data_IF_697904572003
#
_entry.id   IF_697904572003
#
_cell.length_a   1.000
_cell.length_b   1.000
_cell.length_c   1.000
_cell.angle_alpha   90.00
_cell.angle_beta   90.00
_cell.angle_gamma   90.00
#
_symmetry.space_group_name_H-M   'P 1'
#
loop_
_entity.id
_entity.type
_entity.pdbx_description
1 polymer ?
#
# COMPACT_ATOMS: atom_id res chain seq x y z
N UNK A 1 -14.87 -7.51 9.49
CA UNK A 1 -13.61 -8.18 10.03
C UNK A 1 -13.76 -9.02 11.32
N UNK A 2 -13.01 -10.08 12.12
CA UNK A 2 -13.10 -10.61 13.08
C UNK A 2 -12.30 -9.36 14.21
N UNK A 3 -12.81 -9.02 15.15
CA UNK A 3 -12.46 -7.85 15.78
C UNK A 3 -10.73 -8.67 16.57
N UNK A 4 -10.86 -9.74 16.92
CA UNK A 4 -9.74 -10.31 17.43
C UNK A 4 -8.16 -10.09 16.57
N UNK A 5 -8.52 -9.88 15.42
CA UNK A 5 -7.68 -9.24 14.35
C UNK A 5 -7.27 -8.03 14.62
N UNK A 6 -7.97 -7.03 14.83
CA UNK A 6 -7.19 -5.42 15.09
C UNK A 6 -6.76 -5.81 16.47
N UNK A 7 -6.71 -6.39 17.14
CA UNK A 7 -6.08 -5.87 18.69
C UNK A 7 -4.99 -6.46 18.50
N UNK A 8 -4.17 -6.84 17.32
CA UNK A 8 -2.54 -6.92 17.08
C UNK A 8 -2.18 -6.11 15.83
N UNK A 9 -2.34 -4.78 16.56
CA UNK A 9 -1.41 -3.59 15.12
C UNK A 9 -0.01 -4.06 15.82
N UNK A 10 1.06 -3.92 14.67
CA UNK A 10 2.44 -4.37 15.08
C UNK A 10 2.88 -3.01 15.14
N UNK A 11 3.76 -2.19 15.87
CA UNK A 11 4.55 -1.49 16.37
C UNK A 11 5.61 -1.47 15.70
N UNK A 12 6.52 -0.98 14.87
CA UNK A 12 7.36 -0.75 14.13
C UNK A 12 8.22 0.15 15.07
N UNK A 13 7.58 1.44 15.62
CA UNK A 13 8.41 2.08 16.06
C UNK A 13 7.78 3.08 16.82
N UNK A 14 8.22 3.54 18.28
CA UNK A 14 7.12 4.37 19.38
C UNK A 14 8.13 4.92 20.26
N UNK A 15 8.17 6.28 20.14
CA UNK A 15 8.32 7.24 21.28
C UNK A 15 7.88 8.35 21.70
N UNK A 16 8.22 9.14 21.87
CA UNK A 16 7.26 10.60 23.05
C UNK A 16 6.88 11.58 21.59
N UNK A 17 7.38 11.62 20.28
CA UNK A 17 7.09 12.15 19.04
C UNK A 17 6.41 11.82 18.28
N UNK A 18 6.25 9.88 18.26
CA UNK A 18 5.71 9.77 16.87
C UNK A 18 5.75 8.03 17.21
N UNK A 19 4.64 7.01 16.62
CA UNK A 19 4.52 6.19 16.52
C UNK A 19 3.99 5.49 15.07
N UNK A 20 4.88 4.70 14.35
CA UNK A 20 5.11 3.65 13.48
C UNK A 20 4.23 2.62 13.56
N UNK A 21 3.07 1.95 12.59
CA UNK A 21 2.93 0.72 13.02
C UNK A 21 3.10 -0.07 11.49
N UNK A 22 2.77 -0.94 11.49
CA UNK A 22 2.54 -1.98 10.28
C UNK A 22 0.73 -2.44 9.95
N UNK A 23 0.05 -1.48 9.55
CA UNK A 23 -1.28 -1.39 8.90
C UNK A 23 -1.30 -2.22 8.54
N UNK A 24 -2.48 -3.26 8.57
CA UNK A 24 -3.38 -4.56 8.14
C UNK A 24 -3.78 -3.56 6.85
N UNK A 25 -4.01 -4.81 6.20
CA UNK A 25 -5.37 -4.82 4.86
C UNK A 25 -6.61 -4.72 5.41
N UNK A 26 -7.45 -4.07 4.59
CA UNK A 26 -9.23 -4.43 5.11
C UNK A 26 -9.34 -3.08 6.28
N UNK A 27 -8.22 -2.26 6.60
CA UNK A 27 -8.85 -1.31 7.85
C UNK A 27 -8.75 0.33 6.77
N UNK A 28 -9.50 0.80 6.78
CA UNK A 28 -9.18 2.52 6.27
C UNK A 28 -8.03 3.14 7.42
N UNK A 29 -7.42 3.97 6.68
CA UNK A 29 -6.49 4.91 7.65
C UNK A 29 -7.74 5.46 8.74
N UNK A 30 -8.34 6.20 8.15
CA UNK A 30 -9.23 7.50 8.69
C UNK A 30 -10.77 6.79 8.78
N UNK A 31 -11.50 7.35 9.69
CA UNK A 31 -13.36 7.17 9.08
C UNK A 31 -13.55 7.89 7.67
N UNK A 32 -14.03 6.60 7.37
CA UNK A 32 -14.81 6.55 5.92
C UNK A 32 -16.76 6.77 6.23
N UNK A 33 -17.01 8.06 6.06
CA UNK A 33 -18.38 8.29 6.16
C UNK A 33 -18.72 7.61 5.12
N UNK A 34 -18.71 7.10 3.96
CA UNK A 34 -18.99 5.68 3.29
C UNK A 34 -19.21 4.61 4.20
N UNK A 35 -18.83 4.34 5.26
CA UNK A 35 -19.11 3.07 6.08
C UNK A 35 -18.86 3.43 7.70
N UNK A 36 -19.08 4.11 8.33
CA UNK A 36 -19.66 5.24 8.94
C UNK A 36 -19.58 4.26 10.56
N UNK A 37 -20.02 2.79 10.50
CA UNK A 37 -19.77 1.23 11.26
C UNK A 37 -18.64 0.75 11.13
N UNK A 38 -17.64 1.13 9.99
CA UNK A 38 -16.51 -0.22 10.32
C UNK A 38 -15.48 0.24 11.07
N UNK A 39 -14.68 0.09 11.91
CA UNK A 39 -13.83 0.07 12.80
C UNK A 39 -12.60 1.00 11.38
N UNK A 40 -11.64 2.06 11.84
CA UNK A 40 -10.50 2.77 11.45
C UNK A 40 -8.86 2.33 11.88
N UNK A 41 -8.04 2.82 11.29
CA UNK A 41 -6.86 2.16 12.19
C UNK A 41 -6.58 3.66 13.22
N UNK A 42 -7.06 4.54 12.97
CA UNK A 42 -6.77 5.83 13.75
C UNK A 42 -7.68 5.92 15.32
N UNK A 43 -8.97 5.47 14.75
CA UNK A 43 -9.38 5.35 16.32
C UNK A 43 -9.20 4.80 17.30
N UNK A 44 -8.77 2.79 16.49
CA UNK A 44 -8.30 2.15 17.66
C UNK A 44 -6.59 1.88 17.90
N UNK A 45 -6.02 3.07 17.28
CA UNK A 45 -4.52 3.46 17.57
C UNK A 45 -4.91 4.19 19.17
N UNK A 46 -5.87 5.57 18.11
CA UNK A 46 -5.93 6.11 19.82
C UNK A 46 -6.59 5.77 21.37
N UNK A 47 -7.37 4.83 20.97
CA UNK A 47 -7.79 3.82 22.42
C UNK A 47 -6.61 3.34 22.70
N UNK A 48 -5.64 3.02 22.36
CA UNK A 48 -4.31 2.27 22.85
C UNK A 48 -3.01 2.99 23.17
N UNK A 49 -3.35 4.03 22.50
CA UNK A 49 -1.64 5.07 22.68
C UNK A 49 -1.89 6.66 22.85
N UNK A 50 -3.48 6.82 23.24
CA UNK A 50 -4.09 8.46 23.34
C UNK A 50 -3.92 9.11 22.23
N UNK A 51 -3.95 10.12 22.05
CA UNK A 51 -4.43 11.39 21.08
C UNK A 51 -2.97 11.22 19.94
N UNK A 52 -3.71 10.93 19.09
CA UNK A 52 -2.64 10.83 17.82
C UNK A 52 -2.96 11.74 16.57
N UNK A 53 -2.25 12.07 15.81
CA UNK A 53 -2.50 12.81 14.47
C UNK A 53 -2.08 12.49 13.01
N UNK A 54 -2.66 11.90 12.22
CA UNK A 54 -2.59 11.57 11.06
C UNK A 54 -1.61 12.66 10.75
N UNK A 55 -0.80 11.83 9.42
CA UNK A 55 0.06 12.85 8.46
C UNK A 55 0.04 12.25 6.94
N UNK A 56 -0.19 11.50 7.10
CA UNK A 56 -0.29 10.28 5.59
C UNK A 56 -1.58 9.78 6.09
N UNK A 57 -2.24 9.24 4.48
CA UNK A 57 -2.54 7.58 4.76
C UNK A 57 -2.46 6.72 3.65
N UNK A 58 -3.27 5.54 4.22
CA UNK A 58 -2.88 4.45 3.02
C UNK A 58 -4.38 3.96 2.64
N UNK A 59 -4.47 3.62 1.15
CA UNK A 59 -5.49 2.96 1.25
C UNK A 59 -6.15 1.97 1.56
N UNK A 60 -7.14 1.53 1.96
CA UNK A 60 -8.04 0.45 3.11
C UNK A 60 -7.26 -1.14 2.98
N UNK A 61 -6.94 -1.50 1.57
CA UNK A 61 -6.98 -2.72 0.78
C UNK A 61 -5.22 -2.92 1.18
N UNK A 62 -4.41 -1.65 1.08
CA UNK A 62 -2.83 -1.21 1.01
C UNK A 62 -2.51 -1.74 2.49
N UNK A 63 -1.43 -2.65 2.46
CA UNK A 63 -0.73 -2.80 3.94
C UNK A 63 0.50 -2.36 3.99
N UNK A 64 1.24 -2.17 5.75
CA UNK A 64 2.39 -2.14 5.31
C UNK A 64 2.63 -0.19 6.47
N UNK A 65 3.89 0.35 6.45
CA UNK A 65 4.21 1.24 7.25
C UNK A 65 3.47 2.39 7.01
N UNK A 66 3.08 3.12 8.13
CA UNK A 66 2.22 4.05 8.26
C UNK A 66 2.64 5.08 9.63
N UNK A 67 2.85 6.05 9.66
CA UNK A 67 3.22 7.33 11.01
C UNK A 67 2.06 8.19 11.35
N UNK A 68 2.11 7.93 12.55
CA UNK A 68 1.33 9.24 13.13
C UNK A 68 2.19 10.16 14.25
N UNK A 69 1.84 11.37 13.85
CA UNK A 69 2.17 12.19 15.09
C UNK A 69 1.76 11.89 16.56
N UNK A 70 2.75 12.26 18.05
CA UNK A 70 2.27 11.78 18.91
C UNK A 70 1.84 13.38 20.07
N UNK A 71 2.65 14.88 19.11
CA UNK A 71 2.15 15.84 19.66
C UNK A 71 2.32 16.93 18.39
N UNK A 72 1.68 17.98 18.45
CA UNK A 72 1.60 18.61 17.86
C UNK A 72 2.68 19.39 16.98
N UNK A 73 3.72 19.68 17.49
CA UNK A 73 5.01 19.91 16.93
C UNK A 73 5.37 18.91 16.09
N UNK A 74 5.66 17.99 16.42
CA UNK A 74 5.41 16.54 15.62
C UNK A 74 4.82 16.41 14.48
N UNK A 75 3.71 16.91 14.65
CA UNK A 75 2.41 16.78 13.53
C UNK A 75 2.67 18.08 12.41
N UNK A 76 2.89 19.16 12.95
CA UNK A 76 3.26 20.04 12.19
C UNK A 76 4.38 19.85 10.79
N UNK A 77 5.52 19.41 11.96
CA UNK A 77 6.57 19.19 10.77
C UNK A 77 6.78 17.98 10.37
N UNK A 78 6.08 16.45 10.52
CA UNK A 78 5.68 15.59 9.43
C UNK A 78 4.93 16.22 8.42
N UNK A 79 3.30 16.75 8.61
CA UNK A 79 2.71 17.31 7.93
C UNK A 79 3.55 18.26 6.56
N UNK A 80 4.42 18.99 6.94
CA UNK A 80 4.98 19.84 6.20
C UNK A 80 6.19 19.08 5.26
N UNK A 81 7.42 17.97 5.88
CA UNK A 81 7.76 17.22 4.80
C UNK A 81 7.43 15.89 3.72
N UNK A 82 5.49 16.00 4.09
CA UNK A 82 4.84 15.41 3.73
C UNK A 82 4.42 16.19 2.37
N UNK A 83 4.27 17.00 2.60
CA UNK A 83 3.78 18.13 1.58
C UNK A 83 4.88 18.65 0.52
N UNK A 84 6.06 18.87 1.27
CA UNK A 84 7.26 19.13 0.56
C UNK A 84 8.09 17.87 -0.38
N UNK A 85 7.51 16.45 -0.02
CA UNK A 85 8.31 15.28 -0.90
C UNK A 85 9.37 15.06 0.33
N UNK A 86 9.79 15.39 1.02
CA UNK A 86 10.67 15.08 1.76
C UNK A 86 10.39 14.18 2.42
N UNK A 87 9.75 13.38 2.06
CA UNK A 87 9.61 11.62 2.95
C UNK A 87 9.67 10.84 1.78
N UNK A 88 10.36 9.90 1.88
CA UNK A 88 11.11 8.96 0.88
C UNK A 88 9.86 7.63 1.03
N UNK A 89 9.31 7.42 -0.03
CA UNK A 89 8.02 6.04 0.09
C UNK A 89 8.47 5.04 -0.96
N UNK A 90 8.73 3.84 -0.19
CA UNK A 90 9.36 2.46 -1.03
C UNK A 90 7.82 1.38 -0.84
N UNK A 91 7.12 1.36 -1.79
CA UNK A 91 5.94 0.14 -1.99
C UNK A 91 6.73 -0.71 -2.48
N UNK A 92 5.92 -1.79 -2.43
CA UNK A 92 5.99 -3.24 -3.76
C UNK A 92 4.91 -4.00 -3.77
N UNK A 93 4.74 -4.20 -4.84
CA UNK A 93 3.45 -4.49 -5.99
C UNK A 93 3.54 -5.36 -6.31
N UNK A 94 2.82 -6.37 -6.52
CA UNK A 94 3.08 -7.62 -7.47
C UNK A 94 1.92 -7.55 -8.53
N UNK A 95 2.60 -7.01 -9.82
CA UNK A 95 1.70 -6.73 -11.04
C UNK A 95 1.35 -7.54 -11.91
N UNK A 96 0.68 -7.44 -12.57
CA UNK A 96 -0.21 -8.46 -13.84
C UNK A 96 0.81 -8.22 -14.65
N UNK A 97 1.77 -9.29 -15.36
CA UNK A 97 2.53 -10.02 -16.39
C UNK A 97 3.67 -9.63 -16.04
N UNK A 98 4.34 -9.69 -17.22
CA UNK A 98 6.40 -9.62 -17.29
C UNK A 98 6.58 -8.34 -18.01
N UNK A 99 6.60 -7.11 -17.35
CA UNK A 99 7.29 -5.83 -17.80
C UNK A 99 8.90 -6.06 -19.15
N UNK A 100 8.50 -5.52 -20.14
CA UNK A 100 9.36 -5.73 -21.11
C UNK A 100 11.10 -4.81 -20.21
N UNK A 101 10.65 -3.88 -19.39
CA UNK A 101 11.40 -3.10 -18.58
C UNK A 101 11.88 -3.46 -17.62
N UNK A 102 13.15 -2.77 -17.22
CA UNK A 102 13.53 -3.32 -15.61
C UNK A 102 13.52 -1.85 -14.54
N UNK A 103 13.40 -0.97 -15.13
CA UNK A 103 13.29 0.49 -14.43
C UNK A 103 11.90 1.12 -15.52
N UNK A 104 11.28 1.78 -15.21
CA UNK A 104 10.21 2.97 -15.71
C UNK A 104 9.41 3.62 -14.43
N UNK A 105 9.45 5.31 -15.62
CA UNK A 105 8.78 6.76 -14.83
C UNK A 105 7.49 6.07 -15.08
N UNK A 106 6.24 6.07 -14.20
CA UNK A 106 5.24 6.84 -14.93
C UNK A 106 4.45 8.18 -14.36
N UNK A 107 5.23 9.53 -15.66
CA UNK A 107 4.71 10.80 -15.09
C UNK A 107 3.37 10.68 -15.52
N UNK A 108 2.08 11.02 -15.07
CA UNK A 108 1.11 11.00 -15.83
C UNK A 108 0.27 11.77 -14.90
N UNK A 109 -0.39 13.13 -15.03
CA UNK A 109 -1.34 14.27 -13.93
C UNK A 109 -2.31 13.12 -13.53
N UNK A 110 -2.86 13.11 -12.66
CA UNK A 110 -4.06 11.77 -11.39
C UNK A 110 -4.81 13.01 -11.30
N UNK A 111 -6.54 13.19 -11.60
CA UNK A 111 -7.68 13.13 -11.20
C UNK A 111 -8.47 12.80 -10.09
N UNK A 112 -8.32 12.77 -8.64
CA UNK A 112 -9.08 11.90 -8.08
C UNK A 112 -10.98 12.42 -8.58
N UNK A 113 -11.45 11.14 -8.10
CA UNK A 113 -13.29 11.30 -8.57
C UNK A 113 -13.22 11.25 -10.04
N UNK A 114 -12.49 11.03 -10.87
CA UNK A 114 -12.18 11.18 -12.48
C UNK A 114 -13.06 10.65 -13.02
N UNK A 115 -14.02 9.96 -12.66
CA UNK A 115 -15.06 9.15 -13.43
C UNK A 115 -16.64 8.56 -12.83
N UNK A 116 -17.45 8.21 -13.28
CA UNK A 116 -18.73 7.69 -13.05
C UNK A 116 -18.58 6.33 -11.69
N UNK A 117 -17.24 6.25 -11.78
CA UNK A 117 -16.93 5.15 -10.82
C UNK A 117 -16.38 5.58 -9.78
N UNK A 118 -15.98 6.83 -9.85
CA UNK A 118 -15.89 7.71 -8.29
C UNK A 118 -13.87 7.09 -8.27
N UNK A 119 -13.31 6.61 -9.71
CA UNK A 119 -12.02 6.13 -9.55
C UNK A 119 -11.10 7.56 -9.98
N UNK A 120 -9.92 7.25 -9.51
CA UNK A 120 -8.88 8.33 -9.37
C UNK A 120 -8.31 7.83 -11.31
N UNK A 121 -8.24 8.84 -12.63
CA UNK A 121 -7.79 9.02 -13.87
C UNK A 121 -6.95 9.71 -14.25
N UNK A 122 -6.06 9.48 -15.08
CA UNK A 122 -5.41 10.08 -15.89
C UNK A 122 -5.88 11.04 -16.23
N UNK A 123 -5.91 12.34 -16.30
CA UNK A 123 -6.17 13.45 -16.94
C UNK A 123 -5.56 14.59 -16.97
N UNK A 124 -4.87 15.01 -18.65
CA UNK A 124 -3.84 15.73 -18.68
C UNK A 124 -3.96 17.56 -18.40
N UNK A 125 -5.28 17.37 -19.06
CA UNK A 125 -5.89 19.08 -18.17
C UNK A 125 -6.41 19.21 -17.09
N UNK A 126 -6.91 18.51 -16.52
CA UNK A 126 -7.00 18.75 -15.06
C UNK A 126 -6.33 18.20 -13.56
N UNK A 127 -5.97 16.65 -14.12
CA UNK A 127 -5.34 15.81 -13.38
C UNK A 127 -3.98 17.13 -12.44
N UNK A 128 -3.71 16.88 -11.32
CA UNK A 128 -2.64 17.23 -10.49
C UNK A 128 -1.09 16.02 -10.60
N UNK A 129 -0.55 17.08 -11.15
CA UNK A 129 1.46 16.44 -11.35
C UNK A 129 1.34 14.96 -10.42
N UNK A 130 1.47 13.97 -11.22
CA UNK A 130 2.26 12.75 -10.12
C UNK A 130 3.29 11.62 -11.03
N UNK A 131 4.18 11.50 -10.16
CA UNK A 131 5.02 10.65 -10.66
C UNK A 131 5.26 9.31 -9.74
N UNK A 132 5.88 8.21 -10.60
CA UNK A 132 5.92 7.06 -10.00
C UNK A 132 7.36 6.33 -10.25
N UNK A 133 8.38 5.93 -10.04
CA UNK A 133 9.07 5.30 -10.27
C UNK A 133 8.66 3.81 -10.07
N UNK A 134 9.31 2.82 -11.34
CA UNK A 134 9.04 1.32 -10.98
C UNK A 134 10.37 0.90 -10.81
N UNK A 135 10.45 0.04 -10.33
CA UNK A 135 12.12 -1.08 -10.51
C UNK A 135 11.19 -2.46 -10.78
N UNK A 136 11.29 -3.71 -11.29
CA UNK A 136 11.10 -4.46 -11.36
C UNK A 136 12.24 -5.18 -10.04
N UNK A 137 11.64 -5.89 -9.15
CA UNK A 137 12.44 -7.00 -8.22
C UNK A 137 12.84 -8.11 -8.72
N UNK A 138 11.47 -8.66 -8.84
CA UNK A 138 11.69 -10.52 -9.88
C UNK A 138 10.56 -10.80 -10.13
N UNK A 139 10.37 -11.63 -11.82
CA UNK A 139 9.92 -11.92 -12.51
C UNK A 139 9.25 -13.19 -11.81
N UNK A 140 7.91 -13.53 -11.79
CA UNK A 140 7.37 -14.88 -11.44
C UNK A 140 5.92 -15.15 -12.09
N UNK A 141 6.69 -15.58 -13.51
CA UNK A 141 6.06 -16.46 -14.11
C UNK A 141 4.68 -15.09 -14.88
N UNK A 142 3.62 -15.45 -14.51
CA UNK A 142 2.42 -14.50 -14.82
C UNK A 142 2.18 -12.74 -14.37
N UNK A 143 3.40 -12.72 -13.20
CA UNK A 143 3.43 -11.62 -11.93
C UNK A 143 5.20 -11.28 -12.68
N UNK A 144 4.73 -9.74 -11.90
CA UNK A 144 6.34 -9.41 -11.51
C UNK A 144 6.36 -8.85 -10.22
N UNK A 145 6.94 -9.26 -9.26
CA UNK A 145 7.40 -8.06 -8.08
C UNK A 145 8.18 -6.63 -8.54
N UNK A 146 7.52 -5.48 -8.40
CA UNK A 146 7.83 -4.60 -8.31
C UNK A 146 7.94 -3.60 -7.03
N UNK A 147 9.09 -2.41 -7.20
CA UNK A 147 9.59 -1.37 -6.22
C UNK A 147 8.86 -0.35 -6.98
N UNK A 148 8.19 0.36 -6.48
CA UNK A 148 7.80 1.39 -6.89
C UNK A 148 7.91 3.03 -5.92
N UNK A 149 7.82 3.64 -6.67
CA UNK A 149 8.77 4.61 -4.99
C UNK A 149 7.81 6.03 -5.69
N UNK A 150 6.76 6.49 -5.08
CA UNK A 150 5.86 7.76 -5.53
C UNK A 150 6.44 9.21 -5.43
N UNK A 151 6.69 9.81 -5.58
CA UNK A 151 6.95 11.33 -5.54
C UNK A 151 5.83 11.85 -4.58
N UNK A 152 4.95 11.60 -5.45
CA UNK A 152 3.72 12.58 -5.08
C UNK A 152 2.78 11.32 -4.18
N UNK A 153 1.99 11.88 -3.53
CA UNK A 153 0.91 10.84 -2.92
C UNK A 153 -0.74 11.32 -2.93
N UNK A 154 -1.41 11.16 -4.77
CA UNK A 154 -2.67 11.26 -5.41
C UNK A 154 -3.00 9.49 -5.01
N UNK A 155 -4.49 10.00 -4.45
CA UNK A 155 -4.92 8.65 -3.97
C UNK A 155 -5.05 7.50 -5.20
N UNK A 156 -4.90 6.50 -5.10
CA UNK A 156 -4.65 5.52 -5.90
C UNK A 156 -3.40 5.74 -6.85
N UNK A 157 -2.68 6.12 -6.76
CA UNK A 157 -1.61 6.95 -7.70
C UNK A 157 -0.42 5.54 -8.20
N UNK A 158 -0.01 4.76 -7.28
CA UNK A 158 0.48 3.48 -7.81
C UNK A 158 -0.54 2.65 -8.49
N UNK A 159 -1.32 2.32 -8.39
CA UNK A 159 -2.57 1.75 -9.20
C UNK A 159 -2.74 1.88 -10.59
N UNK A 160 -3.39 3.62 -10.28
CA UNK A 160 -3.63 3.93 -11.83
C UNK A 160 -2.25 4.28 -12.78
N UNK A 161 -1.23 4.51 -11.83
CA UNK A 161 0.51 4.31 -12.57
C UNK A 161 0.64 3.33 -13.42
N UNK A 162 0.85 1.72 -12.58
CA UNK A 162 0.60 0.39 -12.66
C UNK A 162 0.05 0.18 -14.04
N UNK A 163 -1.16 0.12 -13.78
CA UNK A 163 -2.13 0.01 -14.88
C UNK A 163 -2.36 0.98 -16.31
N UNK A 164 -1.59 2.09 -16.19
CA UNK A 164 -1.32 3.02 -17.41
C UNK A 164 -0.34 2.48 -17.75
N UNK A 165 1.38 1.75 -17.11
CA UNK A 165 2.44 0.96 -18.06
C UNK A 165 1.72 -0.39 -18.49
N UNK A 166 0.16 -0.79 -18.81
CA UNK A 166 -0.08 -2.21 -18.92
C UNK A 166 0.12 -3.24 -18.11
N UNK A 167 0.28 -3.04 -16.95
CA UNK A 167 0.59 -3.67 -15.55
C UNK A 167 0.08 -3.68 -14.72
N UNK A 168 -1.37 -4.19 -14.66
CA UNK A 168 -2.11 -3.30 -13.24
C UNK A 168 -1.85 -4.46 -11.77
N UNK A 169 -2.17 -3.75 -11.00
CA UNK A 169 -1.52 -4.29 -9.56
C UNK A 169 -2.66 -5.90 -9.47
N UNK A 170 -2.15 -7.06 -9.49
CA UNK A 170 -3.19 -8.15 -8.98
C UNK A 170 -4.06 -8.25 -8.07
N UNK A 171 -5.12 -8.88 -8.53
CA UNK A 171 -6.45 -8.64 -7.60
C UNK A 171 -6.92 -7.00 -7.03
N UNK A 172 -6.62 -5.95 -8.21
CA UNK A 172 -6.81 -4.86 -8.27
C UNK A 172 -7.93 -4.73 -9.14
N UNK A 173 -9.55 -4.64 -8.15
CA UNK A 173 -10.81 -4.59 -9.20
C UNK A 173 -11.14 -2.88 -9.13
N UNK A 174 -10.89 -1.86 -9.16
CA UNK A 174 -10.67 -0.74 -9.96
C UNK A 174 -9.84 -0.49 -11.19
N UNK A 175 -8.73 -0.96 -11.38
CA UNK A 175 -7.90 -0.84 -12.54
C UNK A 175 -7.18 -1.66 -13.23
N UNK A 176 -7.81 -3.04 -12.82
CA UNK A 176 -7.23 -4.26 -12.91
C UNK A 176 -8.49 -5.20 -13.11
N UNK A 177 -8.42 -6.42 -13.32
CA UNK A 177 -9.37 -7.58 -13.71
C UNK A 177 -9.99 -7.66 -12.34
N UNK A 178 -9.32 -7.93 -11.24
CA UNK A 178 -9.89 -8.12 -9.65
C UNK A 178 -9.66 -9.47 -9.39
N UNK A 179 -9.26 -10.27 -10.41
CA UNK A 179 -9.13 -11.87 -10.10
C UNK A 179 -8.19 -11.91 -8.95
N UNK A 180 -8.84 -12.73 -7.69
CA UNK A 180 -7.86 -13.42 -6.80
C UNK A 180 -7.09 -14.39 -7.34
N UNK A 181 -5.55 -14.40 -7.05
CA UNK A 181 -4.41 -15.34 -7.41
C UNK A 181 -4.59 -16.60 -6.76
N UNK A 182 -5.28 -17.71 -7.53
CA UNK A 182 -5.35 -18.96 -6.46
C UNK A 182 -3.87 -19.43 -7.19
N UNK A 183 -3.61 -20.96 -6.45
CA UNK A 183 -2.28 -21.57 -6.33
C UNK A 183 -2.93 -22.77 -7.27
N UNK A 184 -4.09 -23.59 -7.58
CA UNK A 184 -4.84 -24.00 -8.72
C UNK A 184 -4.62 -23.41 -10.50
N UNK A 185 -4.74 -22.60 -10.35
CA UNK A 185 -4.19 -21.39 -11.60
C UNK A 185 -3.01 -21.16 -12.03
N UNK A 186 -2.04 -21.83 -10.78
CA UNK A 186 -0.70 -21.60 -11.13
C UNK A 186 0.03 -23.03 -11.15
N UNK A 187 -0.34 -23.94 -10.75
CA UNK A 187 0.51 -24.88 -10.63
C UNK A 187 -0.30 -26.34 -11.37
N UNK A 188 0.25 -27.37 -12.24
CA UNK A 188 -0.52 -28.18 -13.45
C UNK A 188 -0.96 -29.33 -12.48
N UNK A 189 -0.52 -29.50 -11.36
CA UNK A 189 -0.34 -30.53 -10.54
C UNK A 189 -1.29 -30.38 -9.36
N UNK A 190 -1.92 -29.17 -9.15
CA UNK A 190 -2.51 -29.15 -7.92
C UNK A 190 -3.63 -29.92 -7.79
N UNK A 191 -3.26 -30.47 -6.47
CA UNK A 191 -4.40 -31.44 -6.16
C UNK A 191 -5.39 -30.57 -4.60
N UNK A 192 -6.37 -30.71 -4.73
CA UNK A 192 -7.20 -30.28 -4.03
C UNK A 192 -7.57 -31.28 -2.76
N UNK A 193 -7.00 -30.95 -1.57
CA UNK A 193 -7.36 -31.95 -0.48
C UNK A 193 -8.82 -31.85 0.16
N UNK A 194 -9.85 -31.97 -0.86
CA UNK A 194 -10.92 -31.97 -0.71
C UNK A 194 -11.69 -30.78 0.02
N UNK A 195 -10.75 -29.74 0.47
CA UNK A 195 -11.07 -28.43 1.37
C UNK A 195 -11.62 -27.18 0.13
N UNK A 196 -12.35 -26.39 0.15
CA UNK A 196 -12.48 -25.15 -0.77
C UNK A 196 -11.06 -24.24 -0.45
N UNK A 197 -10.21 -24.10 -2.08
CA UNK A 197 -9.57 -23.75 -1.84
C UNK A 197 -9.32 -22.07 -1.81
N UNK A 198 -8.33 -21.30 -0.67
CA UNK A 198 -8.01 -20.11 -0.69
C UNK A 198 -7.79 -19.66 -1.36
N UNK A 199 -7.93 -18.33 -1.50
CA UNK A 199 -6.90 -17.48 -2.66
C UNK A 199 -5.53 -17.45 -1.61
N UNK A 200 -4.57 -17.29 -2.82
CA UNK A 200 -3.31 -16.60 -2.10
C UNK A 200 -3.24 -15.11 -2.05
N UNK A 201 -3.75 -14.53 -3.06
CA UNK A 201 -4.16 -12.66 -2.72
C UNK A 201 -5.44 -12.25 -3.45
N UNK A 202 -6.30 -12.41 -2.49
CA UNK A 202 -7.79 -11.60 -2.69
C UNK A 202 -7.94 -9.84 -2.59
N UNK A 203 -6.99 -9.48 -2.82
CA UNK A 203 -7.04 -7.68 -3.02
C UNK A 203 -5.94 -7.43 -3.57
N UNK A 204 -6.03 -6.15 -3.27
CA UNK A 204 -4.71 -5.22 -4.29
C UNK A 204 -3.24 -5.51 -3.37
N UNK A 205 -3.16 -6.30 -4.48
CA UNK A 205 -1.31 -6.56 -4.19
C UNK A 205 -0.49 -5.34 -3.95
N UNK A 206 -0.46 -4.74 -2.99
CA UNK A 206 0.10 -3.46 -2.61
C UNK A 206 0.21 -3.20 -1.18
N UNK A 207 1.77 -3.31 -0.87
CA UNK A 207 2.47 -3.19 0.43
C UNK A 207 3.39 -1.96 0.54
N UNK A 208 2.98 -0.68 1.36
CA UNK A 208 4.01 0.04 1.95
C UNK A 208 4.98 -0.49 2.61
N UNK A 209 6.11 -0.76 1.70
CA UNK A 209 7.37 -1.10 2.45
C UNK A 209 8.32 -0.55 3.45
N UNK A 210 8.56 0.59 2.93
CA UNK A 210 9.36 1.42 3.42
C UNK A 210 9.19 2.92 3.49
N UNK A 211 9.65 3.67 4.59
CA UNK A 211 9.49 4.76 4.61
C UNK A 211 10.86 5.78 5.41
N UNK A 212 10.99 6.63 4.69
CA UNK A 212 12.28 7.13 5.40
C UNK A 212 12.16 8.54 5.80
N UNK A 213 12.24 9.45 6.85
CA UNK A 213 11.77 10.59 7.38
C UNK A 213 13.22 11.10 8.52
N UNK A 214 13.35 12.51 8.64
CA UNK A 214 14.19 12.86 9.51
C UNK A 214 13.30 12.59 10.75
N UNK A 215 13.66 12.37 11.94
CA UNK A 215 12.93 12.46 13.48
C UNK A 215 12.69 13.79 13.75
N UNK A 216 10.94 14.05 14.21
CA UNK A 216 10.89 15.82 14.37
C UNK A 216 11.42 16.12 15.50
N UNK A 217 11.80 15.65 16.29
CA UNK A 217 12.18 16.06 17.52
C UNK A 217 14.04 16.14 17.28
N UNK A 218 14.56 15.16 17.18
CA UNK A 218 15.99 14.93 16.82
C UNK A 218 16.82 15.47 15.69
N UNK A 219 15.91 15.70 14.78
CA UNK A 219 16.57 15.39 13.12
C UNK A 219 16.96 14.58 12.70
N UNK A 220 17.48 13.16 13.33
CA UNK A 220 18.10 12.41 12.79
C UNK A 220 17.17 11.28 11.45
N UNK A 221 17.92 10.64 10.69
CA UNK A 221 17.24 9.88 9.93
C UNK A 221 16.61 9.35 10.44
N UNK A 222 15.44 8.23 9.89
CA UNK A 222 14.55 7.47 10.75
C UNK A 222 14.41 6.55 9.11
N UNK A 223 14.96 5.16 9.01
CA UNK A 223 14.40 4.48 8.14
C UNK A 223 13.50 2.84 8.59
N UNK A 224 12.93 3.10 8.21
CA UNK A 224 11.06 2.47 8.70
C UNK A 224 10.69 1.66 7.78
N UNK A 225 10.69 0.04 7.77
CA UNK A 225 10.37 -1.11 6.88
C UNK A 225 9.35 -2.18 8.11
N UNK A 226 8.34 -1.93 7.24
CA UNK A 226 7.63 -2.82 7.33
C UNK A 226 7.44 -4.34 7.06
N UNK A 227 6.91 -5.61 7.28
CA UNK A 227 7.04 -6.95 7.25
C UNK A 227 6.00 -7.30 6.40
N UNK A 228 6.21 -8.22 5.27
CA UNK A 228 5.09 -7.71 4.34
C UNK A 228 3.80 -8.70 5.31
N UNK A 229 2.49 -8.69 5.04
CA UNK A 229 1.66 -9.09 5.28
C UNK A 229 1.48 -10.46 5.05
N UNK A 230 0.99 -11.57 5.74
CA UNK A 230 0.95 -12.78 5.42
C UNK A 230 0.65 -13.47 4.41
N UNK A 231 -0.29 -13.10 3.70
CA UNK A 231 -0.75 -12.91 2.41
C UNK A 231 0.10 -12.37 1.27
N UNK A 232 0.75 -11.37 1.19
CA UNK A 232 1.33 -10.72 0.15
C UNK A 232 2.99 -11.73 0.34
N UNK A 233 3.22 -12.55 1.31
CA UNK A 233 4.35 -12.90 1.58
C UNK A 233 4.25 -14.76 1.05
N UNK A 234 3.09 -14.77 1.85
CA UNK A 234 2.63 -16.19 0.91
C UNK A 234 2.89 -16.55 -0.48
N UNK A 235 2.05 -15.18 -0.63
CA UNK A 235 1.60 -15.62 -2.73
C UNK A 235 3.35 -15.16 -3.20
N UNK A 236 4.54 -14.18 -2.86
CA UNK A 236 5.59 -14.55 -3.33
C UNK A 236 6.23 -15.62 -3.57
N UNK A 237 6.54 -16.33 -2.23
CA UNK A 237 7.17 -17.51 -1.92
C UNK A 237 6.52 -18.54 -2.93
N UNK A 238 5.19 -18.78 -2.86
CA UNK A 238 4.61 -19.63 -3.55
C UNK A 238 4.75 -19.52 -5.10
N UNK A 239 4.81 -18.03 -6.02
CA UNK A 239 5.22 -17.50 -6.98
C UNK A 239 6.65 -17.91 -7.21
N UNK A 240 7.45 -17.65 -6.66
CA UNK A 240 9.15 -18.10 -6.81
C UNK A 240 9.51 -19.60 -6.60
N UNK A 241 8.72 -19.93 -6.21
CA UNK A 241 8.90 -21.78 -6.24
C UNK A 241 8.64 -22.14 -7.70
N UNK A 242 7.60 -21.34 -8.40
CA UNK A 242 6.76 -22.27 -9.15
C UNK A 242 7.80 -21.34 -10.63
N UNK A 243 8.42 -20.38 -10.47
CA UNK A 243 9.49 -19.94 -11.33
C UNK A 243 10.97 -20.81 -11.89
#
# INVERSE_FOLDING_TARGET
MNPSRLRRIDVLHEDAHLIVVNKPAGITTLHDAARPDEPDLHALLQERFGRLWPVHRLDRDTSGVIVFARTEAAHRSLSEWFQERDVAKVYHAIVVGNPPWSERTADAPLRADGDRRHRTVVDAARGKPAVTHFRVLQRLRRYTLVEARPETGRTHQIRVHAALLGHPIAADDLYGDGRPIFLSHLKRDYRSNGAQELPLMSRVALHARGLTLNHPATGESLELHAPYAKDFNATINQLSKLT
#
